data_IF_544645288010
#
_entry.id   IF_544645288010
#
_cell.length_a   1.000
_cell.length_b   1.000
_cell.length_c   1.000
_cell.angle_alpha   90.00
_cell.angle_beta   90.00
_cell.angle_gamma   90.00
#
_symmetry.space_group_name_H-M   'P 1'
#
loop_
_entity.id
_entity.type
_entity.pdbx_description
1 polymer ?
#
# COMPACT_ATOMS: atom_id res chain seq x y z
N UNK A 1 9.83 -48.21 2.10
CA UNK A 1 10.35 -46.59 2.61
C UNK A 1 9.15 -45.93 2.21
N UNK A 2 8.35 -45.20 3.07
CA UNK A 2 6.90 -45.25 3.10
C UNK A 2 7.22 -43.37 2.97
N UNK A 3 6.87 -42.98 1.57
CA UNK A 3 6.69 -41.54 1.34
C UNK A 3 5.50 -40.63 2.07
N UNK A 4 6.14 -39.88 2.96
CA UNK A 4 4.85 -39.02 4.13
C UNK A 4 4.69 -37.58 3.06
N UNK A 5 3.26 -38.16 2.97
CA UNK A 5 2.56 -36.51 2.17
C UNK A 5 2.41 -35.95 3.39
N UNK A 6 2.00 -34.62 3.57
CA UNK A 6 1.97 -33.95 4.33
C UNK A 6 -0.05 -33.57 3.88
N UNK A 7 -0.85 -33.59 4.87
CA UNK A 7 -2.37 -33.79 5.05
C UNK A 7 -2.26 -31.68 4.31
N UNK A 8 -3.55 -32.07 3.75
CA UNK A 8 -4.12 -30.98 2.90
C UNK A 8 -4.26 -29.78 3.89
N UNK A 9 -3.76 -28.44 3.79
CA UNK A 9 -4.23 -27.26 4.65
C UNK A 9 -5.91 -27.18 4.71
N UNK A 10 -6.24 -27.53 6.35
CA UNK A 10 -7.59 -27.51 6.39
C UNK A 10 -7.55 -26.08 7.50
N UNK A 11 -7.91 -24.94 6.53
CA UNK A 11 -7.69 -23.53 7.20
C UNK A 11 -9.05 -23.09 6.88
N UNK A 12 -9.55 -23.05 8.48
CA UNK A 12 -10.99 -22.10 8.58
C UNK A 12 -10.00 -20.65 8.71
N UNK A 13 -10.63 -19.42 8.21
CA UNK A 13 -10.27 -18.54 8.14
C UNK A 13 -10.21 -18.14 9.85
N UNK A 14 -9.15 -17.90 10.53
CA UNK A 14 -8.80 -16.93 11.77
C UNK A 14 -8.96 -15.77 11.79
N UNK A 15 -10.21 -15.01 11.96
CA UNK A 15 -10.11 -13.65 11.97
C UNK A 15 -8.96 -13.49 13.12
N UNK A 16 -8.00 -12.40 12.96
CA UNK A 16 -7.32 -11.53 13.80
C UNK A 16 -7.46 -10.75 14.72
N UNK A 17 -7.82 -10.99 15.76
CA UNK A 17 -8.37 -9.99 16.57
C UNK A 17 -7.12 -9.17 17.51
N UNK A 18 -7.20 -7.85 17.01
CA UNK A 18 -6.46 -7.06 17.64
C UNK A 18 -6.56 -5.53 17.28
N UNK A 19 -6.50 -4.40 17.96
CA UNK A 19 -7.24 -3.13 17.26
C UNK A 19 -6.54 -2.18 16.63
N UNK A 20 -7.05 -1.43 15.74
CA UNK A 20 -6.29 -0.28 15.13
C UNK A 20 -5.46 0.73 15.91
N UNK A 21 -4.24 1.10 15.73
CA UNK A 21 -3.30 1.94 16.66
C UNK A 21 -3.17 1.77 17.43
N UNK A 22 -1.73 1.69 17.68
CA UNK A 22 -0.45 2.38 18.07
C UNK A 22 0.89 1.77 17.75
N UNK A 23 1.57 2.74 17.00
CA UNK A 23 2.93 2.79 16.72
C UNK A 23 3.79 1.83 17.90
N UNK A 24 4.25 0.78 18.00
CA UNK A 24 4.85 -0.28 18.53
C UNK A 24 6.34 0.90 18.83
N UNK A 25 6.93 0.40 20.20
CA UNK A 25 8.07 1.31 20.57
C UNK A 25 9.22 0.55 19.89
N UNK A 26 10.16 0.96 19.67
CA UNK A 26 11.14 1.08 18.35
C UNK A 26 12.53 -0.23 18.68
N UNK A 27 11.93 -0.90 20.31
CA UNK A 27 12.55 -1.75 20.78
C UNK A 27 12.18 -3.18 19.96
N UNK A 28 10.74 -3.80 19.48
CA UNK A 28 10.54 -4.34 19.52
C UNK A 28 11.15 -4.43 17.71
N UNK A 29 11.38 -4.09 17.03
CA UNK A 29 12.07 -4.39 15.44
C UNK A 29 13.10 -5.32 15.68
N UNK A 30 13.85 -5.75 17.13
CA UNK A 30 14.95 -6.59 16.99
C UNK A 30 14.88 -7.95 16.96
N UNK A 31 13.81 -8.18 17.05
CA UNK A 31 13.22 -9.80 16.70
C UNK A 31 12.41 -9.88 14.90
N UNK A 32 12.08 -8.95 14.72
CA UNK A 32 11.22 -8.75 13.11
C UNK A 32 12.02 -9.25 11.85
N UNK A 33 12.77 -10.34 11.81
CA UNK A 33 13.63 -10.20 10.79
C UNK A 33 13.32 -11.44 9.49
N UNK A 34 12.17 -11.43 9.81
CA UNK A 34 11.29 -12.23 8.76
C UNK A 34 10.51 -11.67 8.27
N UNK A 35 9.57 -10.43 7.91
CA UNK A 35 8.34 -9.61 7.31
C UNK A 35 9.18 -8.84 6.36
N UNK A 36 8.47 -8.99 5.51
CA UNK A 36 8.67 -8.35 3.86
C UNK A 36 8.11 -6.92 4.03
N UNK A 37 8.62 -5.78 4.45
CA UNK A 37 7.71 -4.85 4.44
C UNK A 37 7.93 -3.61 2.96
N UNK A 38 6.94 -3.07 2.90
CA UNK A 38 6.70 -2.47 1.26
C UNK A 38 6.27 -1.20 1.92
N UNK A 39 7.17 0.17 1.71
CA UNK A 39 6.63 1.06 1.75
C UNK A 39 6.52 2.17 0.50
N UNK A 40 5.81 2.65 0.32
CA UNK A 40 5.62 3.28 -0.88
C UNK A 40 4.91 5.08 -0.43
N UNK A 41 5.66 6.14 -1.25
CA UNK A 41 5.16 7.42 -0.71
C UNK A 41 5.39 8.00 -1.65
N UNK A 42 3.93 8.50 -2.49
CA UNK A 42 3.89 8.76 -3.50
C UNK A 42 3.22 10.64 -2.76
N UNK A 43 3.80 11.34 -2.31
CA UNK A 43 3.02 12.59 -1.21
C UNK A 43 3.81 13.72 -2.71
N UNK A 44 3.24 14.68 -2.40
CA UNK A 44 3.27 15.79 -3.36
C UNK A 44 3.27 16.80 -2.92
N UNK A 45 3.65 17.66 -2.75
CA UNK A 45 3.53 19.01 -2.62
C UNK A 45 3.94 20.30 -3.67
N UNK A 46 2.42 20.80 -3.60
CA UNK A 46 2.34 22.54 -4.96
C UNK A 46 2.60 23.22 -3.73
N UNK A 47 3.17 24.57 -3.98
CA UNK A 47 3.65 25.17 -3.47
C UNK A 47 3.78 26.78 -3.98
N UNK A 48 3.58 27.35 -3.87
CA UNK A 48 2.95 29.19 -4.45
C UNK A 48 1.50 29.59 -4.59
N UNK A 49 1.53 30.53 -5.59
CA UNK A 49 0.40 30.96 -6.14
C UNK A 49 0.17 30.92 -7.40
N UNK A 50 -1.34 30.29 -7.38
CA UNK A 50 -1.73 30.49 -9.02
C UNK A 50 -1.83 29.11 -9.53
N UNK A 51 -1.17 27.92 -8.95
CA UNK A 51 -1.21 26.74 -9.37
C UNK A 51 -2.72 26.12 -9.88
N UNK A 52 -2.61 25.18 -10.80
CA UNK A 52 -3.54 24.45 -11.30
C UNK A 52 -3.26 22.83 -11.58
N UNK A 53 -3.83 22.33 -10.66
CA UNK A 53 -3.61 20.92 -10.16
C UNK A 53 -4.53 19.80 -10.47
N UNK A 54 -4.37 19.17 -11.77
CA UNK A 54 -5.38 18.03 -12.35
C UNK A 54 -5.46 16.92 -11.57
N UNK A 55 -6.34 16.42 -10.45
CA UNK A 55 -6.06 15.02 -10.14
C UNK A 55 -7.35 14.27 -10.30
N UNK A 56 -6.83 12.73 -10.72
CA UNK A 56 -7.44 12.13 -11.14
C UNK A 56 -8.14 11.57 -10.32
N UNK A 57 -8.09 10.98 -8.99
CA UNK A 57 -8.97 11.04 -8.26
C UNK A 57 -8.50 11.74 -6.90
N UNK A 58 -9.27 11.56 -5.68
CA UNK A 58 -9.45 11.62 -4.50
C UNK A 58 -7.95 10.79 -4.01
N UNK A 59 -7.21 10.95 -2.70
CA UNK A 59 -5.90 10.65 -1.87
C UNK A 59 -6.11 9.10 -1.87
N UNK A 60 -7.39 8.77 -1.31
CA UNK A 60 -7.55 7.47 -1.19
C UNK A 60 -7.84 6.74 -2.39
N UNK A 61 -8.30 7.11 -3.69
CA UNK A 61 -8.33 6.08 -4.68
C UNK A 61 -7.35 5.80 -5.04
N UNK A 62 -6.37 7.16 -5.21
CA UNK A 62 -5.02 6.92 -5.67
C UNK A 62 -4.19 6.09 -4.84
N UNK A 63 -4.16 5.45 -3.23
CA UNK A 63 -3.96 5.41 -2.32
C UNK A 63 -4.51 3.80 -2.68
N UNK A 64 -5.56 3.66 -2.80
CA UNK A 64 -6.18 2.13 -2.58
C UNK A 64 -6.11 1.61 -4.47
N UNK A 65 -5.60 2.23 -5.67
CA UNK A 65 -5.25 1.76 -6.71
C UNK A 65 -3.88 1.17 -6.48
N UNK A 66 -3.31 1.80 -5.40
CA UNK A 66 -1.50 1.72 -5.25
C UNK A 66 -1.54 -0.10 -4.62
N UNK A 67 -2.12 0.13 -3.73
CA UNK A 67 -2.49 -0.80 -2.60
C UNK A 67 -2.97 -2.43 -3.75
N UNK A 68 -3.95 -1.80 -4.32
CA UNK A 68 -4.09 -2.98 -5.10
C UNK A 68 -3.37 -3.62 -6.57
N UNK A 69 -2.86 -2.75 -6.76
CA UNK A 69 -1.56 -3.22 -7.90
C UNK A 69 -0.16 -3.88 -7.38
N UNK A 70 -0.13 -3.47 -6.21
CA UNK A 70 1.59 -4.32 -5.07
C UNK A 70 0.61 -5.18 -4.60
N UNK A 71 -0.46 -5.84 -4.29
CA UNK A 71 -1.05 -6.58 -3.89
C UNK A 71 -0.90 -7.71 -5.10
N UNK A 72 -1.68 -7.48 -6.28
CA UNK A 72 -1.52 -7.89 -7.31
C UNK A 72 -0.21 -8.49 -8.12
N UNK A 73 0.68 -7.64 -7.98
CA UNK A 73 2.24 -8.07 -8.12
C UNK A 73 2.82 -8.87 -7.36
N UNK A 74 3.09 -8.39 -5.79
CA UNK A 74 2.86 -9.22 -5.18
C UNK A 74 2.57 -11.19 -5.13
N UNK A 75 1.39 -11.27 -5.46
CA UNK A 75 0.26 -12.15 -5.72
C UNK A 75 0.85 -12.96 -6.87
N UNK A 76 0.66 -12.40 -7.89
CA UNK A 76 1.60 -13.07 -9.46
C UNK A 76 3.04 -13.70 -9.22
N UNK A 77 3.63 -12.87 -8.39
CA UNK A 77 5.32 -13.37 -7.91
C UNK A 77 5.88 -13.80 -6.96
N UNK A 78 4.44 -14.28 -6.21
CA UNK A 78 4.59 -15.38 -5.64
C UNK A 78 4.85 -16.70 -5.55
N UNK A 79 5.28 -17.65 -4.84
CA UNK A 79 6.06 -18.97 -5.48
C UNK A 79 4.39 -19.79 -5.77
N UNK A 80 4.68 -19.51 -7.07
CA UNK A 80 4.18 -20.41 -8.47
C UNK A 80 5.00 -20.05 -10.07
N UNK A 81 5.47 -19.03 -9.99
CA UNK A 81 6.72 -18.81 -11.31
C UNK A 81 7.84 -18.35 -10.31
N UNK A 82 8.56 -19.05 -9.82
CA UNK A 82 10.01 -18.76 -9.92
C UNK A 82 10.22 -17.29 -8.19
N UNK A 83 8.99 -17.30 -7.48
CA UNK A 83 8.64 -15.82 -6.83
C UNK A 83 9.59 -16.24 -5.66
N UNK A 84 9.16 -14.77 -4.50
CA UNK A 84 9.67 -14.50 -3.41
C UNK A 84 9.13 -16.02 -2.40
N UNK A 85 10.32 -15.75 -1.80
CA UNK A 85 9.79 -17.30 -0.81
C UNK A 85 9.31 -16.29 0.61
N UNK A 86 8.02 -17.08 0.77
CA UNK A 86 6.66 -16.82 1.06
C UNK A 86 6.29 -17.87 2.17
N UNK A 87 7.48 -18.46 2.87
CA UNK A 87 7.27 -19.15 3.82
C UNK A 87 9.02 -19.03 4.41
N UNK A 88 9.10 -18.68 6.06
CA UNK A 88 10.08 -18.41 6.93
C UNK A 88 10.71 -19.86 6.62
N UNK A 89 11.92 -19.87 7.59
CA UNK A 89 13.27 -20.97 7.76
C UNK A 89 12.43 -22.01 9.08
N UNK A 90 11.11 -21.79 9.70
CA UNK A 90 10.46 -22.38 10.28
C UNK A 90 9.09 -22.97 10.00
N UNK A 91 8.44 -22.90 9.10
CA UNK A 91 7.90 -23.26 8.17
C UNK A 91 6.54 -22.16 8.03
N UNK A 92 6.49 -21.25 8.62
CA UNK A 92 5.21 -20.23 8.65
C UNK A 92 5.77 -19.54 7.64
N UNK A 93 4.40 -19.06 7.02
CA UNK A 93 3.70 -18.02 6.45
C UNK A 93 4.44 -16.33 6.77
N UNK A 94 5.26 -16.32 5.60
CA UNK A 94 5.94 -14.90 5.79
C UNK A 94 5.67 -13.63 5.76
N UNK A 95 5.22 -13.21 7.01
CA UNK A 95 4.08 -11.76 6.84
C UNK A 95 4.82 -10.81 6.05
N UNK A 96 3.88 -10.35 5.29
CA UNK A 96 4.08 -8.78 4.32
C UNK A 96 3.27 -7.71 5.44
N UNK A 97 4.22 -6.66 5.52
CA UNK A 97 3.74 -5.11 5.80
C UNK A 97 3.88 -4.11 4.58
N UNK A 98 2.52 -3.46 4.41
CA UNK A 98 2.41 -2.72 2.72
C UNK A 98 1.49 -1.25 3.30
N UNK A 99 2.48 -0.21 3.44
CA UNK A 99 2.66 1.22 3.63
C UNK A 99 2.48 2.27 2.38
N UNK A 100 1.20 2.80 2.42
CA UNK A 100 1.34 3.39 1.19
C UNK A 100 0.68 4.89 1.78
N UNK A 101 1.43 6.34 1.26
CA UNK A 101 1.08 7.31 1.52
C UNK A 101 0.24 8.08 0.46
N UNK A 102 -0.47 8.78 0.08
CA UNK A 102 -0.77 9.27 -0.93
C UNK A 102 -1.73 10.83 -0.80
N UNK A 103 -0.54 11.62 -0.16
CA UNK A 103 -0.96 12.84 0.23
C UNK A 103 -0.76 13.95 -1.05
N UNK A 104 -1.66 14.83 -0.85
CA UNK A 104 -1.20 15.91 -1.68
C UNK A 104 -1.73 17.12 -0.97
N UNK A 105 -1.01 18.05 -0.75
CA UNK A 105 -0.38 19.40 -0.31
C UNK A 105 -0.46 20.14 -1.15
N UNK A 106 -1.25 21.18 -0.96
CA UNK A 106 -1.24 22.55 -1.68
C UNK A 106 -0.85 23.86 -0.90
N UNK A 107 -0.26 24.68 -1.38
CA UNK A 107 0.16 25.76 0.14
C UNK A 107 0.35 26.88 -1.04
N UNK A 108 0.42 28.12 -0.64
CA UNK A 108 -0.47 29.45 -1.38
C UNK A 108 -1.74 29.99 -1.60
N UNK A 109 -1.87 31.10 -2.40
CA UNK A 109 -2.96 31.45 -2.56
C UNK A 109 -3.32 31.18 -3.90
N UNK A 110 -4.77 31.47 -4.14
CA UNK A 110 -5.32 31.08 -6.16
C UNK A 110 -5.28 29.46 -6.28
N UNK A 111 -4.77 29.19 -5.63
CA UNK A 111 -4.57 27.38 -6.35
C UNK A 111 -5.64 26.91 -6.14
N UNK A 112 -6.26 26.44 -7.94
CA UNK A 112 -7.28 25.32 -7.82
C UNK A 112 -6.82 24.56 -8.06
N UNK A 113 -7.51 23.17 -7.88
CA UNK A 113 -6.77 21.53 -7.05
C UNK A 113 -8.89 20.75 -7.65
N UNK A 114 -8.68 19.79 -8.75
CA UNK A 114 -9.96 19.76 -8.91
C UNK A 114 -10.29 18.63 -10.01
N UNK A 115 -10.74 17.79 -10.18
CA UNK A 115 -10.57 17.03 -11.87
C UNK A 115 -10.87 17.81 -13.02
N UNK A 116 -10.60 17.13 -14.37
CA UNK A 116 -10.56 17.28 -15.39
C UNK A 116 -11.91 18.52 -15.81
N UNK A 117 -12.64 17.78 -15.56
CA UNK A 117 -14.46 18.53 -15.47
C UNK A 117 -14.42 19.75 -15.05
N UNK A 118 -13.98 19.86 -13.75
CA UNK A 118 -13.56 21.45 -13.02
C UNK A 118 -12.41 22.56 -13.34
N UNK A 119 -11.45 21.74 -14.23
CA UNK A 119 -10.66 22.31 -14.54
C UNK A 119 -11.02 23.26 -16.04
N UNK A 120 -11.45 22.45 -16.89
CA UNK A 120 -12.15 23.08 -17.82
C UNK A 120 -13.17 24.28 -17.88
N UNK A 121 -13.75 23.77 -16.84
CA UNK A 121 -14.63 25.26 -16.41
C UNK A 121 -13.88 26.63 -15.86
N UNK A 122 -12.84 25.94 -15.15
CA UNK A 122 -11.86 27.49 -14.69
C UNK A 122 -11.36 27.92 -15.67
N UNK A 123 -10.34 27.20 -16.86
CA UNK A 123 -10.13 28.44 -17.56
C UNK A 123 -10.99 28.80 -18.58
N UNK A 124 -12.48 29.10 -18.36
CA UNK A 124 -13.31 29.61 -18.89
C UNK A 124 -13.88 30.96 -18.74
N UNK A 125 -13.60 30.90 -17.14
CA UNK A 125 -13.91 31.80 -16.22
C UNK A 125 -13.03 33.40 -16.21
N UNK A 126 -11.78 33.37 -17.06
CA UNK A 126 -10.57 34.60 -17.00
C UNK A 126 -10.51 34.65 -18.12
#
# INVERSE_FOLDING_TARGET
>A
MANHVPPPYSGQPRRYPGPVSAVAPQAALANHNSAFRICIDTSTTVRQDNNIVDIAGSAAEQAGAIAEAVTAALHRNSSAECGIPMIDGDGHPRPIDVEIIACLTVDGSGNFVGDAKSLAGFGQQQ
#
